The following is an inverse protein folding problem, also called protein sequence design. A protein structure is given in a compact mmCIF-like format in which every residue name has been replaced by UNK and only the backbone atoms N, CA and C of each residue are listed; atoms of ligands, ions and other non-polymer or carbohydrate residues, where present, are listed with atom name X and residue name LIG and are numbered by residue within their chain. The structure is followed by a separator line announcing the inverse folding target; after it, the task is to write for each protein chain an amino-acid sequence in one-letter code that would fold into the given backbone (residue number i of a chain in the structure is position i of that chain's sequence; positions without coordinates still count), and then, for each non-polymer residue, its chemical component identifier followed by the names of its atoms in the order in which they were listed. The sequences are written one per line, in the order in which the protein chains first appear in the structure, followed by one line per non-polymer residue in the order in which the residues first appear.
data_IF_823840162380
#
_entry.id   IF_823840162380
#
_cell.length_a   1.000
_cell.length_b   1.000
_cell.length_c   1.000
_cell.angle_alpha   90.00
_cell.angle_beta   90.00
_cell.angle_gamma   90.00
#
_symmetry.space_group_name_H-M   'P 1'
#
loop_
_entity.id
_entity.type
_entity.pdbx_description
1 polymer ?
#
# COMPACT_ATOMS: atom_id res chain seq x y z
N UNK A 1 -8.52 -57.40 -18.16
CA UNK A 1 -8.07 -55.39 -18.09
C UNK A 1 -8.59 -55.41 -18.77
N UNK A 2 -10.03 -54.43 -17.81
CA UNK A 2 -11.59 -53.55 -19.13
C UNK A 2 -11.05 -52.11 -18.52
N UNK A 3 -10.29 -51.45 -19.58
CA UNK A 3 -10.33 -49.63 -19.81
C UNK A 3 -12.51 -48.89 -19.40
N UNK A 4 -12.04 -48.09 -18.50
CA UNK A 4 -13.04 -47.92 -17.60
C UNK A 4 -13.44 -46.32 -18.65
N UNK A 5 -13.97 -46.20 -19.44
CA UNK A 5 -14.08 -44.82 -19.98
C UNK A 5 -15.59 -44.08 -19.38
N UNK A 6 -14.59 -42.82 -19.05
CA UNK A 6 -15.08 -41.89 -18.07
C UNK A 6 -15.98 -41.06 -18.93
N UNK A 7 -16.16 -41.15 -20.38
CA UNK A 7 -16.41 -39.86 -21.54
C UNK A 7 -18.08 -39.81 -21.58
N UNK A 8 -19.04 -40.59 -21.34
CA UNK A 8 -20.61 -40.90 -21.31
C UNK A 8 -21.28 -40.84 -20.29
N UNK A 9 -21.14 -38.98 -19.84
CA UNK A 9 -22.05 -38.52 -18.91
C UNK A 9 -22.16 -37.15 -19.13
N UNK A 10 -22.33 -36.92 -20.71
CA UNK A 10 -22.69 -35.54 -20.96
C UNK A 10 -23.48 -36.09 -21.77
N UNK A 11 -24.46 -36.28 -22.42
CA UNK A 11 -25.88 -36.13 -23.62
C UNK A 11 -27.05 -36.73 -22.90
N UNK A 12 -28.02 -36.13 -21.73
CA UNK A 12 -29.49 -35.53 -22.18
C UNK A 12 -29.62 -35.34 -21.00
N UNK A 13 -30.35 -33.81 -21.35
CA UNK A 13 -31.05 -33.03 -20.53
C UNK A 13 -31.27 -31.80 -21.26
N UNK A 14 -32.41 -31.99 -21.65
CA UNK A 14 -33.71 -31.12 -22.21
C UNK A 14 -33.49 -29.68 -22.39
N UNK A 15 -33.86 -29.08 -23.09
CA UNK A 15 -34.20 -27.56 -23.39
C UNK A 15 -35.04 -27.37 -22.70
N UNK A 16 -35.13 -26.32 -21.62
CA UNK A 16 -35.45 -25.09 -21.41
C UNK A 16 -35.61 -23.80 -21.61
N UNK A 17 -35.85 -23.49 -22.74
CA UNK A 17 -35.68 -21.81 -22.85
C UNK A 17 -36.37 -20.90 -22.09
N UNK A 18 -35.88 -20.25 -20.71
CA UNK A 18 -35.58 -19.49 -20.49
C UNK A 18 -34.91 -18.06 -20.69
N UNK A 19 -35.64 -16.91 -21.75
CA UNK A 19 -34.82 -15.86 -22.05
C UNK A 19 -34.35 -15.12 -20.74
N UNK A 20 -32.99 -15.62 -20.63
CA UNK A 20 -32.16 -14.25 -19.91
C UNK A 20 -31.78 -13.51 -20.39
N UNK A 21 -32.71 -12.58 -20.75
CA UNK A 21 -32.27 -10.91 -21.25
C UNK A 21 -30.80 -10.69 -20.33
N UNK A 22 -29.77 -10.87 -20.33
CA UNK A 22 -28.75 -10.27 -20.09
C UNK A 22 -28.73 -9.03 -20.38
N UNK A 23 -28.93 -8.29 -19.54
CA UNK A 23 -28.45 -6.50 -19.28
C UNK A 23 -26.87 -6.91 -19.29
N UNK A 24 -26.39 -6.32 -20.59
CA UNK A 24 -25.23 -6.22 -20.85
C UNK A 24 -25.03 -4.74 -20.15
N UNK A 25 -24.46 -4.57 -18.67
CA UNK A 25 -24.10 -3.47 -18.07
C UNK A 25 -22.61 -3.23 -19.11
N UNK A 26 -22.72 -1.91 -19.60
CA UNK A 26 -22.01 -1.50 -20.61
C UNK A 26 -20.45 -1.10 -19.48
N UNK A 27 -19.55 -2.07 -19.93
CA UNK A 27 -18.06 -2.16 -19.29
C UNK A 27 -17.71 -0.40 -19.63
N UNK A 28 -17.89 0.33 -18.75
CA UNK A 28 -17.11 1.32 -18.48
C UNK A 28 -15.51 1.72 -18.92
N UNK A 29 -15.81 2.30 -19.63
CA UNK A 29 -14.59 2.30 -20.07
C UNK A 29 -13.10 2.72 -19.10
N UNK A 30 -12.65 1.72 -18.95
CA UNK A 30 -12.17 2.35 -17.56
C UNK A 30 -10.57 2.79 -18.06
N UNK A 31 -10.81 4.51 -17.68
CA UNK A 31 -9.65 5.12 -17.99
C UNK A 31 -8.02 4.55 -17.81
N UNK A 32 -7.43 4.51 -18.50
CA UNK A 32 -6.56 4.12 -18.68
C UNK A 32 -5.68 4.28 -17.51
N UNK A 33 -5.26 3.78 -16.35
CA UNK A 33 -4.18 4.55 -15.11
C UNK A 33 -3.39 5.36 -15.45
N UNK A 34 -2.42 6.26 -15.30
CA UNK A 34 -1.25 6.95 -15.48
C UNK A 34 -1.02 7.70 -14.37
N UNK A 35 0.56 7.78 -14.45
CA UNK A 35 1.26 7.80 -13.36
C UNK A 35 1.05 9.43 -12.95
N UNK A 36 0.65 10.00 -12.08
CA UNK A 36 0.94 11.05 -11.10
C UNK A 36 1.56 11.45 -9.87
N UNK A 37 2.21 11.96 -10.30
CA UNK A 37 3.23 12.98 -9.04
C UNK A 37 2.78 13.95 -8.24
N UNK A 38 2.05 13.37 -7.02
CA UNK A 38 1.90 14.57 -6.15
C UNK A 38 2.62 15.20 -5.21
N UNK A 39 2.84 16.85 -6.14
CA UNK A 39 3.87 17.26 -5.48
C UNK A 39 3.30 17.75 -3.73
N UNK A 40 4.37 17.91 -2.83
CA UNK A 40 4.07 18.63 -1.30
C UNK A 40 3.31 19.96 -1.57
N UNK A 41 3.25 21.27 -2.30
CA UNK A 41 2.68 21.93 -2.43
C UNK A 41 1.77 22.09 -3.68
N UNK A 42 1.99 21.25 -4.14
CA UNK A 42 0.71 20.88 -5.35
C UNK A 42 1.36 21.75 -6.64
N UNK A 43 2.79 22.17 -6.28
CA UNK A 43 3.46 22.95 -7.71
C UNK A 43 5.27 21.77 -7.66
N UNK A 44 5.38 21.33 -8.90
CA UNK A 44 5.74 20.78 -9.90
C UNK A 44 7.69 21.51 -9.59
N UNK A 45 8.90 21.20 -8.65
CA UNK A 45 9.61 22.14 -8.48
C UNK A 45 10.12 22.85 -9.80
N UNK A 46 11.01 23.42 -9.76
CA UNK A 46 11.92 23.96 -10.89
C UNK A 46 13.02 23.09 -11.63
N UNK A 47 13.64 22.71 -10.37
CA UNK A 47 14.96 21.54 -10.70
C UNK A 47 14.29 20.48 -10.41
N UNK A 48 14.39 18.92 -11.10
CA UNK A 48 13.77 17.96 -11.18
C UNK A 48 14.47 17.01 -9.79
N UNK A 49 13.73 16.80 -8.82
CA UNK A 49 14.53 16.05 -7.75
C UNK A 49 14.53 14.64 -7.90
N UNK A 50 15.42 14.26 -6.96
CA UNK A 50 16.00 13.17 -7.03
C UNK A 50 14.72 11.85 -6.61
N UNK A 51 14.04 12.09 -6.37
CA UNK A 51 12.78 10.84 -5.91
C UNK A 51 11.77 11.68 -5.75
N UNK A 52 10.22 11.00 -6.12
CA UNK A 52 9.16 11.99 -5.73
C UNK A 52 8.34 11.53 -4.51
N UNK A 53 7.90 11.91 -3.42
CA UNK A 53 7.84 11.45 -2.32
C UNK A 53 6.52 10.79 -1.93
N UNK A 54 5.38 11.12 -2.93
CA UNK A 54 4.17 10.22 -3.20
C UNK A 54 3.68 10.60 -4.85
N UNK A 55 3.47 9.31 -5.62
CA UNK A 55 3.12 8.87 -6.70
C UNK A 55 1.28 8.15 -6.52
N UNK A 56 0.51 8.79 -7.41
CA UNK A 56 -0.41 7.92 -7.56
C UNK A 56 -0.28 7.12 -9.19
N UNK A 57 -1.24 6.24 -8.67
CA UNK A 57 -1.51 5.32 -10.17
C UNK A 57 -2.73 4.31 -10.09
N UNK A 58 -3.69 4.86 -10.74
CA UNK A 58 -5.32 4.50 -11.00
C UNK A 58 -5.65 4.99 -9.42
N UNK A 59 -6.13 4.34 -8.91
CA UNK A 59 -6.43 4.40 -7.18
C UNK A 59 -5.56 3.69 -5.90
N UNK A 60 -4.25 3.49 -6.95
CA UNK A 60 -3.10 3.31 -5.69
C UNK A 60 -2.57 4.70 -5.35
N UNK A 61 -1.86 4.80 -4.14
CA UNK A 61 -1.20 5.46 -3.58
C UNK A 61 1.06 4.84 -3.46
N UNK A 62 1.03 5.46 -3.65
CA UNK A 62 2.54 5.23 -3.22
C UNK A 62 3.21 5.89 -2.29
N UNK A 63 3.72 5.93 -1.05
CA UNK A 63 4.81 6.92 -0.72
C UNK A 63 6.24 6.45 0.16
N UNK A 64 6.79 7.29 -0.75
CA UNK A 64 8.30 6.99 -0.59
C UNK A 64 8.64 6.63 1.13
N UNK A 65 9.98 6.22 1.61
CA UNK A 65 10.19 6.21 2.65
C UNK A 65 10.63 7.57 3.66
N UNK A 66 10.10 7.35 4.78
CA UNK A 66 9.55 8.77 5.36
C UNK A 66 10.85 8.31 6.62
N UNK A 67 11.54 9.32 6.76
CA UNK A 67 12.46 8.89 8.34
C UNK A 67 12.39 10.55 9.53
N UNK A 68 12.81 10.26 10.41
CA UNK A 68 12.90 11.39 11.26
C UNK A 68 14.40 11.75 11.64
N UNK A 69 14.59 13.34 11.41
CA UNK A 69 16.00 13.59 11.42
C UNK A 69 15.81 14.47 12.55
N UNK A 70 15.64 14.16 13.55
CA UNK A 70 15.98 14.95 15.13
C UNK A 70 15.98 13.95 15.92
N UNK A 71 16.55 14.48 17.40
CA UNK A 71 17.04 13.69 18.55
C UNK A 71 15.90 13.37 19.32
N UNK A 72 15.91 11.97 19.27
CA UNK A 72 14.55 11.10 19.84
C UNK A 72 14.89 9.93 20.22
N UNK A 73 14.32 8.97 21.15
CA UNK A 73 14.09 7.52 21.01
C UNK A 73 13.08 6.83 19.82
N UNK A 74 13.02 5.68 19.44
CA UNK A 74 12.82 4.98 18.66
C UNK A 74 10.75 5.36 18.71
N UNK A 75 10.42 5.45 19.74
CA UNK A 75 9.12 5.40 19.57
C UNK A 75 8.62 7.22 19.24
N UNK A 76 9.62 8.41 19.63
CA UNK A 76 9.31 9.32 18.99
C UNK A 76 9.58 9.60 17.59
N UNK A 77 10.72 8.61 17.29
CA UNK A 77 10.64 8.46 15.98
C UNK A 77 9.65 7.86 15.28
N UNK A 78 9.33 6.87 15.39
CA UNK A 78 7.70 6.09 14.49
C UNK A 78 6.42 7.02 14.84
N UNK A 79 6.52 8.01 15.79
CA UNK A 79 5.22 8.63 15.82
C UNK A 79 5.14 9.49 15.01
N UNK A 80 6.48 10.03 14.74
CA UNK A 80 7.06 11.43 13.89
C UNK A 80 6.59 10.90 12.37
N UNK A 81 6.95 9.38 12.04
CA UNK A 81 6.87 9.27 10.81
C UNK A 81 5.29 8.94 10.14
N UNK A 82 4.64 7.99 11.13
CA UNK A 82 3.71 7.80 10.82
C UNK A 82 2.53 9.10 11.30
N UNK A 83 3.08 9.86 11.54
CA UNK A 83 2.16 11.39 11.45
C UNK A 83 2.22 11.73 10.56
N UNK A 84 3.95 11.80 9.87
CA UNK A 84 3.75 12.55 8.38
C UNK A 84 3.36 11.82 7.68
N UNK A 85 3.26 10.33 7.40
CA UNK A 85 2.53 9.22 6.39
C UNK A 85 1.51 9.53 6.37
N UNK A 86 0.21 9.90 7.76
CA UNK A 86 -0.63 10.06 7.50
C UNK A 86 -1.39 11.34 7.08
N UNK A 87 -0.19 12.75 7.15
CA UNK A 87 -0.15 13.68 6.69
C UNK A 87 -0.37 13.50 5.19
N UNK A 88 0.73 12.73 4.31
CA UNK A 88 0.63 12.43 3.19
C UNK A 88 -0.52 11.70 2.34
N UNK A 89 -0.99 10.74 3.11
CA UNK A 89 -2.12 10.13 2.92
C UNK A 89 -3.41 10.91 2.79
N UNK A 90 -3.76 12.03 3.80
CA UNK A 90 -4.45 12.67 3.59
C UNK A 90 -4.87 13.43 2.68
N UNK A 91 -3.83 14.11 2.27
CA UNK A 91 -3.14 15.36 1.25
C UNK A 91 -3.82 14.20 -0.38
N UNK A 92 -3.47 13.16 -0.41
CA UNK A 92 -3.58 12.65 -1.42
C UNK A 92 -5.20 12.27 -1.35
N UNK A 93 -5.93 12.03 -0.77
CA UNK A 93 -7.26 11.61 -0.60
C UNK A 93 -7.29 9.96 -0.25
N UNK A 94 -6.71 9.79 0.70
CA UNK A 94 -6.57 8.64 1.08
C UNK A 94 -6.56 8.62 3.01
N UNK A 95 -6.22 7.43 3.44
CA UNK A 95 -6.05 7.61 4.78
C UNK A 95 -5.08 6.63 5.52
N UNK A 96 -4.75 6.52 6.56
CA UNK A 96 -4.18 5.28 7.24
C UNK A 96 -4.97 4.09 7.38
N UNK A 97 -6.23 4.01 7.54
CA UNK A 97 -7.13 2.42 7.52
C UNK A 97 -6.92 2.03 5.78
N UNK A 98 -6.43 2.78 4.89
CA UNK A 98 -6.70 2.26 3.33
C UNK A 98 -5.26 2.16 3.09
N UNK A 99 -4.39 1.90 3.69
CA UNK A 99 -2.68 1.37 3.94
C UNK A 99 -3.11 -0.13 3.31
N UNK A 100 -2.66 -0.69 2.56
CA UNK A 100 -2.58 -2.50 1.99
C UNK A 100 -1.20 -2.97 2.09
N UNK A 101 -0.15 -2.06 2.08
CA UNK A 101 1.17 -2.49 2.69
C UNK A 101 1.90 -1.49 3.17
N UNK A 102 2.76 -1.86 4.22
CA UNK A 102 3.83 -1.32 4.88
C UNK A 102 5.27 -1.76 4.49
N UNK A 103 6.32 -1.16 4.53
CA UNK A 103 7.56 -1.97 4.72
C UNK A 103 8.37 -0.32 6.23
N UNK A 104 9.02 -1.30 7.28
CA UNK A 104 9.64 -0.49 8.09
C UNK A 104 11.05 -1.19 8.25
N UNK A 105 11.95 -0.20 8.22
CA UNK A 105 13.43 -0.24 8.10
C UNK A 105 13.74 0.19 9.26
N UNK A 106 14.40 -0.46 9.94
CA UNK A 106 14.69 -0.02 11.22
C UNK A 106 16.11 0.07 11.12
N UNK A 107 17.06 1.13 12.40
CA UNK A 107 18.32 1.06 12.47
C UNK A 107 18.91 0.07 12.96
N UNK A 108 18.45 -0.52 14.06
CA UNK A 108 18.88 -1.17 14.88
C UNK A 108 17.49 -1.90 15.32
N UNK A 109 17.75 -3.76 15.10
CA UNK A 109 16.87 -4.77 15.39
C UNK A 109 16.22 -4.79 16.70
N UNK A 110 17.42 -4.36 17.80
CA UNK A 110 16.84 -3.89 19.08
C UNK A 110 15.82 -2.78 19.70
N UNK A 111 15.06 -2.14 18.62
CA UNK A 111 14.23 -1.07 18.67
C UNK A 111 13.25 -1.58 18.04
N UNK A 112 12.78 -3.14 17.71
CA UNK A 112 11.65 -3.32 16.91
C UNK A 112 10.30 -3.93 18.22
N UNK A 113 10.65 -4.17 19.44
CA UNK A 113 9.60 -3.86 20.44
C UNK A 113 9.29 -2.59 20.55
N UNK A 114 9.35 -1.34 20.83
CA UNK A 114 9.34 -0.15 21.34
C UNK A 114 8.84 0.59 20.20
N UNK A 115 9.46 0.13 18.65
CA UNK A 115 8.90 0.46 17.40
C UNK A 115 7.13 0.08 17.44
N UNK A 116 6.69 -1.22 17.51
CA UNK A 116 6.10 -1.78 17.42
C UNK A 116 4.70 -1.35 18.54
N UNK A 117 5.19 -0.58 20.11
CA UNK A 117 4.13 -0.29 20.65
C UNK A 117 3.96 1.30 20.12
N UNK A 118 4.60 2.01 19.63
CA UNK A 118 4.12 3.37 18.64
C UNK A 118 3.31 3.14 17.82
N UNK A 119 3.53 1.89 16.70
CA UNK A 119 2.94 1.66 15.95
C UNK A 119 1.25 1.19 16.15
N UNK A 120 1.11 0.65 16.93
CA UNK A 120 0.13 -0.20 17.56
C UNK A 120 -0.90 0.81 17.08
N UNK A 121 -2.00 -0.09 16.19
CA UNK A 121 -3.59 0.31 16.39
C UNK A 121 -3.47 1.95 15.41
N UNK A 122 -2.16 2.60 14.19
CA UNK A 122 -2.16 3.50 13.85
C UNK A 122 -3.19 3.20 12.37
N UNK A 123 -3.12 2.33 12.02
CA UNK A 123 -3.55 1.67 10.82
C UNK A 123 -5.13 0.98 11.04
N UNK A 124 -5.89 1.30 12.38
CA UNK A 124 -7.57 0.88 12.18
C UNK A 124 -6.98 -0.32 12.89
N UNK A 125 -8.54 -1.00 12.94
CA UNK A 125 -9.11 -2.46 12.98
C UNK A 125 -8.32 -3.84 12.20
N UNK A 126 -8.12 -3.13 11.22
CA UNK A 126 -7.66 -3.91 9.60
C UNK A 126 -6.27 -3.55 9.67
N UNK A 127 -4.66 -3.89 10.07
CA UNK A 127 -3.87 -3.19 9.55
C UNK A 127 -3.29 -4.11 8.32
N UNK A 128 -2.49 -3.17 7.86
CA UNK A 128 -1.82 -3.67 6.53
C UNK A 128 -0.92 -4.49 6.59
N UNK A 129 -0.81 -5.50 5.51
CA UNK A 129 0.17 -6.26 5.36
C UNK A 129 1.97 -5.65 5.57
N UNK A 130 2.84 -6.20 6.55
CA UNK A 130 3.76 -5.25 6.67
C UNK A 130 5.09 -6.31 7.00
N UNK A 131 6.24 -5.59 6.13
CA UNK A 131 7.61 -6.47 6.15
C UNK A 131 8.49 -5.69 7.44
N UNK A 132 9.27 -6.14 7.92
CA UNK A 132 10.04 -5.06 8.89
C UNK A 132 11.40 -6.11 8.79
N UNK A 133 12.49 -5.38 8.54
CA UNK A 133 13.85 -5.27 8.91
C UNK A 133 14.75 -4.15 9.33
N UNK A 134 15.56 -4.93 9.79
CA UNK A 134 17.47 -3.43 9.99
C UNK A 134 18.24 -3.65 9.04
N UNK A 135 18.32 -2.58 8.91
CA UNK A 135 19.37 -2.26 7.76
C UNK A 135 20.78 -2.01 7.99
N UNK A 136 21.60 -3.07 7.23
CA UNK A 136 23.27 -3.07 7.61
C UNK A 136 23.46 -1.97 6.93
N UNK A 137 23.95 -1.11 8.15
CA UNK A 137 24.77 -0.27 8.00
C UNK A 137 24.04 1.24 8.22
N UNK A 138 22.94 1.19 8.72
CA UNK A 138 21.90 2.13 8.91
C UNK A 138 20.79 2.82 7.76
N UNK A 139 19.91 3.03 8.74
CA UNK A 139 19.02 4.35 8.17
C UNK A 139 19.56 5.89 7.72
N UNK A 140 19.31 6.13 6.62
CA UNK A 140 19.96 7.42 6.16
C UNK A 140 19.55 8.45 6.90
N UNK A 141 20.49 9.17 7.17
CA UNK A 141 20.25 10.51 7.81
C UNK A 141 19.66 10.54 9.57
N UNK A 142 20.37 9.61 10.46
CA UNK A 142 20.51 9.28 11.58
C UNK A 142 18.98 8.87 11.92
N UNK A 143 18.15 8.86 11.40
CA UNK A 143 17.04 7.92 11.49
C UNK A 143 17.10 6.57 12.55
N UNK A 144 15.81 6.24 13.19
CA UNK A 144 16.00 5.40 14.04
C UNK A 144 14.94 4.27 13.22
N UNK A 145 14.07 5.02 12.64
CA UNK A 145 13.16 3.94 11.44
C UNK A 145 13.27 4.76 10.41
N UNK A 146 12.84 4.07 9.22
CA UNK A 146 12.18 4.63 7.64
C UNK A 146 10.80 3.56 7.27
N UNK A 147 9.83 3.95 7.10
CA UNK A 147 8.98 3.49 6.20
C UNK A 147 8.20 4.14 5.34
N UNK A 148 7.93 3.31 4.04
CA UNK A 148 7.19 3.28 3.33
C UNK A 148 6.06 2.57 3.05
N UNK A 149 4.85 3.31 2.03
CA UNK A 149 3.75 2.66 2.56
C UNK A 149 2.73 2.51 0.65
N UNK A 150 2.29 1.32 0.67
CA UNK A 150 1.36 1.44 -0.21
C UNK A 150 -0.18 1.69 0.27
N UNK A 151 -0.92 2.58 -0.39
CA UNK A 151 -2.12 2.66 -0.19
C UNK A 151 -3.20 2.62 -1.50
N UNK A 152 -4.51 2.67 -1.28
CA UNK A 152 -5.62 2.95 -1.98
C UNK A 152 -6.55 4.11 -1.88
N UNK A 153 -7.02 4.65 -2.93
CA UNK A 153 -8.15 6.11 -2.62
C UNK A 153 -9.74 5.49 -2.69
#
# INVERSE_FOLDING_TARGET
MKSSNRRKFLTKGMAASAGAVALAVPASAQEKATKRVLWKDGKRPEKTPLFSGTVAYGNLIFIAGVGAHFEGDIKAHTKFVLDSIQKQLEAAGSSMEKVLKCNVYLNDLKDYAAMNEAFQGRFGPEPPVRTTIAAAGGVPGNSLVEIDVIACT
#
